data_IF_677278529629
#
_entry.id   IF_677278529629
#
_cell.length_a   1.000
_cell.length_b   1.000
_cell.length_c   1.000
_cell.angle_alpha   90.00
_cell.angle_beta   90.00
_cell.angle_gamma   90.00
#
_symmetry.space_group_name_H-M   'P 1'
#
loop_
_entity.id
_entity.type
_entity.pdbx_description
1 polymer ?
#
# COMPACT_ATOMS: atom_id res chain seq x y z
N UNK A 1 17.23 -3.14 -27.29
CA UNK A 1 16.50 -4.51 -27.53
C UNK A 1 17.08 -5.82 -27.55
N UNK A 2 18.31 -5.69 -26.97
CA UNK A 2 19.23 -6.80 -27.03
C UNK A 2 19.26 -7.59 -25.55
N UNK A 3 18.45 -6.85 -24.51
CA UNK A 3 18.50 -6.88 -23.72
C UNK A 3 17.43 -8.01 -23.02
N UNK A 4 16.26 -8.32 -24.05
CA UNK A 4 15.05 -8.80 -23.64
C UNK A 4 15.39 -10.73 -24.90
N UNK A 5 16.20 -11.11 -25.10
CA UNK A 5 16.50 -12.14 -25.68
C UNK A 5 17.41 -13.22 -24.69
N UNK A 6 17.21 -13.27 -23.79
CA UNK A 6 17.25 -14.03 -22.84
C UNK A 6 17.21 -13.82 -21.23
N UNK A 7 17.09 -14.67 -20.55
CA UNK A 7 16.85 -14.61 -19.03
C UNK A 7 17.78 -14.01 -18.35
N UNK A 8 18.73 -14.64 -18.90
CA UNK A 8 20.11 -14.49 -18.17
C UNK A 8 20.15 -12.26 -18.46
N UNK A 9 20.59 -12.11 -19.59
CA UNK A 9 20.05 -10.73 -19.59
C UNK A 9 18.71 -9.72 -19.37
N UNK A 10 17.92 -10.56 -19.12
CA UNK A 10 16.80 -9.56 -18.31
C UNK A 10 16.93 -9.99 -16.95
N UNK A 11 17.67 -10.47 -15.77
CA UNK A 11 18.32 -10.73 -14.77
C UNK A 11 18.76 -9.92 -14.44
N UNK A 12 20.16 -9.66 -15.29
CA UNK A 12 20.88 -8.45 -15.49
C UNK A 12 20.52 -7.36 -15.47
N UNK A 13 19.45 -6.82 -16.44
CA UNK A 13 18.32 -5.48 -16.58
C UNK A 13 17.77 -5.24 -15.36
N UNK A 14 17.33 -6.15 -14.89
CA UNK A 14 16.75 -6.37 -13.47
C UNK A 14 17.48 -5.46 -12.43
N UNK A 15 19.02 -5.79 -12.24
CA UNK A 15 20.03 -5.50 -11.31
C UNK A 15 20.76 -4.63 -11.81
N UNK A 16 20.48 -3.86 -12.80
CA UNK A 16 21.09 -2.59 -13.13
C UNK A 16 20.92 -1.78 -11.94
N UNK A 17 22.14 -0.78 -11.86
CA UNK A 17 22.23 -0.17 -10.97
C UNK A 17 21.68 1.69 -11.34
N UNK A 18 20.64 2.23 -10.34
CA UNK A 18 20.10 3.15 -10.59
C UNK A 18 20.03 4.02 -9.60
N UNK A 19 19.92 5.55 -9.54
CA UNK A 19 19.45 6.63 -9.39
C UNK A 19 18.70 6.25 -7.81
N UNK A 20 19.12 6.92 -6.60
CA UNK A 20 17.85 6.25 -5.41
C UNK A 20 16.93 7.05 -5.52
N UNK A 21 16.98 8.29 -5.84
CA UNK A 21 16.48 9.96 -5.46
C UNK A 21 14.77 9.43 -5.88
N UNK A 22 14.57 9.24 -6.96
CA UNK A 22 12.99 8.95 -7.05
C UNK A 22 12.17 7.97 -6.09
N UNK A 23 12.89 6.86 -6.30
CA UNK A 23 12.32 5.97 -5.33
C UNK A 23 12.18 6.72 -3.31
N UNK A 24 13.26 7.34 -3.29
CA UNK A 24 12.95 8.36 -2.02
C UNK A 24 11.92 9.14 -1.61
N UNK A 25 11.97 10.27 -2.99
CA UNK A 25 10.36 11.16 -3.23
C UNK A 25 8.97 10.20 -3.10
N UNK A 26 8.68 9.12 -3.47
CA UNK A 26 7.92 8.56 -4.30
C UNK A 26 7.25 7.72 -2.11
N UNK A 27 8.63 7.67 -1.67
CA UNK A 27 8.50 7.27 -0.23
C UNK A 27 7.83 8.06 1.05
N UNK A 28 8.75 9.31 0.57
CA UNK A 28 8.55 10.49 1.58
C UNK A 28 6.86 10.91 1.32
N UNK A 29 6.01 10.83 -0.10
CA UNK A 29 5.06 11.28 -0.69
C UNK A 29 4.09 10.12 -0.03
N UNK A 30 4.24 8.62 0.06
CA UNK A 30 3.56 7.49 0.74
C UNK A 30 3.47 7.94 2.15
N UNK A 31 4.31 8.06 2.73
CA UNK A 31 4.21 8.66 3.97
C UNK A 31 3.68 9.27 4.06
N UNK A 32 3.74 10.61 3.34
CA UNK A 32 2.63 11.78 3.97
C UNK A 32 1.43 11.20 3.41
N UNK A 33 0.81 10.76 2.07
CA UNK A 33 -0.23 10.38 1.99
C UNK A 33 -1.24 9.31 3.17
N UNK A 34 -0.22 8.30 3.90
CA UNK A 34 -1.09 7.39 4.79
C UNK A 34 -0.84 7.73 6.11
N UNK A 35 -0.72 9.02 6.23
CA UNK A 35 -0.31 9.66 7.50
C UNK A 35 -2.22 10.34 7.24
N UNK A 36 -2.50 10.98 5.87
CA UNK A 36 -3.61 11.39 6.04
C UNK A 36 -4.98 10.37 5.54
N UNK A 37 -4.98 9.34 5.30
CA UNK A 37 -5.30 8.32 4.84
C UNK A 37 -5.57 7.15 6.24
N UNK A 38 -4.95 7.87 7.38
CA UNK A 38 -5.20 7.15 8.46
C UNK A 38 -6.18 7.79 9.29
N UNK A 39 -6.03 8.99 9.33
CA UNK A 39 -7.02 9.94 9.84
C UNK A 39 -8.17 9.90 9.41
N UNK A 40 -8.15 9.95 7.71
CA UNK A 40 -9.91 10.27 7.48
C UNK A 40 -10.58 8.69 6.99
N UNK A 41 -9.54 8.38 5.55
CA UNK A 41 -9.83 7.15 5.23
C UNK A 41 -10.66 5.74 6.36
N UNK A 42 -9.55 5.33 6.89
CA UNK A 42 -9.43 4.42 7.65
C UNK A 42 -10.33 5.00 9.30
N UNK A 43 -10.66 6.25 9.60
CA UNK A 43 -11.63 6.77 10.00
C UNK A 43 -11.15 6.78 11.75
N UNK A 44 -9.58 7.00 11.57
CA UNK A 44 -9.28 7.42 13.10
C UNK A 44 -9.65 8.25 13.81
N UNK A 45 -10.53 9.16 13.23
CA UNK A 45 -11.09 10.25 14.00
C UNK A 45 -12.45 10.53 14.25
N UNK A 46 -12.64 8.89 13.25
CA UNK A 46 -14.25 8.26 13.90
C UNK A 46 -14.33 6.50 14.61
N UNK A 47 -12.53 7.15 15.05
CA UNK A 47 -12.38 5.31 15.77
C UNK A 47 -14.01 4.80 16.54
N UNK A 48 -14.21 6.02 17.66
CA UNK A 48 -14.95 5.93 18.48
C UNK A 48 -16.58 4.71 17.66
N UNK A 49 -17.35 5.75 16.83
CA UNK A 49 -18.61 5.57 16.25
C UNK A 49 -18.10 3.90 15.66
N UNK A 50 -17.08 3.88 15.04
CA UNK A 50 -16.68 2.55 14.11
C UNK A 50 -16.47 0.95 14.58
N UNK A 51 -15.49 1.71 16.36
CA UNK A 51 -15.48 0.25 17.10
C UNK A 51 -16.41 0.25 18.17
N UNK A 52 -16.87 1.56 18.79
CA UNK A 52 -17.00 1.25 19.86
C UNK A 52 -19.26 1.00 20.11
N UNK A 53 -19.53 1.01 18.65
CA UNK A 53 -20.93 0.26 18.97
C UNK A 53 -21.59 -1.62 18.47
N UNK A 54 -21.40 -2.03 19.24
CA UNK A 54 -21.51 -3.68 19.10
C UNK A 54 -22.40 -4.20 18.55
N UNK A 55 -23.07 -3.39 18.29
CA UNK A 55 -24.51 -4.22 17.09
C UNK A 55 -24.32 -3.82 16.01
N UNK A 56 -23.09 -3.39 15.46
CA UNK A 56 -22.72 -3.17 13.98
C UNK A 56 -22.46 -4.50 13.64
N UNK A 57 -22.68 -4.86 12.43
CA UNK A 57 -22.51 -5.67 11.68
C UNK A 57 -21.44 -6.13 10.75
N UNK A 58 -20.61 -6.76 11.31
CA UNK A 58 -19.03 -7.17 10.70
C UNK A 58 -19.14 -8.02 9.98
N UNK A 59 -18.35 -7.95 8.64
CA UNK A 59 -17.94 -9.24 7.91
C UNK A 59 -16.50 -9.25 7.86
N UNK A 60 -16.00 -9.99 8.79
CA UNK A 60 -14.31 -9.87 9.10
C UNK A 60 -13.86 -11.26 7.43
N UNK A 61 -12.91 -10.95 6.98
CA UNK A 61 -12.54 -12.16 6.21
C UNK A 61 -12.12 -13.12 7.07
N UNK A 62 -11.55 -13.44 8.15
CA UNK A 62 -11.38 -14.68 9.08
C UNK A 62 -12.34 -14.40 9.77
N UNK A 63 -13.09 -15.67 10.35
CA UNK A 63 -13.82 -16.00 11.29
C UNK A 63 -13.33 -15.42 12.41
N UNK A 64 -11.77 -16.05 13.20
CA UNK A 64 -11.39 -15.77 14.09
C UNK A 64 -10.58 -14.06 14.58
N UNK A 65 -10.70 -13.26 13.24
CA UNK A 65 -10.56 -11.96 13.40
C UNK A 65 -11.94 -11.27 14.01
N UNK A 66 -11.47 -10.70 15.59
CA UNK A 66 -12.26 -9.84 15.97
C UNK A 66 -11.62 -8.49 16.49
N UNK A 67 -12.66 -7.71 16.46
CA UNK A 67 -11.77 -6.11 16.68
C UNK A 67 -10.97 -6.48 17.89
N UNK A 68 -10.56 -5.63 18.73
CA UNK A 68 -9.93 -5.22 19.49
C UNK A 68 -10.60 -4.59 20.40
N UNK A 69 -10.58 -4.61 21.94
CA UNK A 69 -11.25 -3.48 22.68
C UNK A 69 -11.00 -1.72 22.10
N UNK A 70 -12.14 -0.80 22.07
CA UNK A 70 -11.40 0.56 21.32
C UNK A 70 -10.26 1.12 21.59
N UNK A 71 -9.73 1.00 23.01
CA UNK A 71 -8.71 1.70 23.03
C UNK A 71 -7.08 0.87 22.76
N UNK A 72 -7.47 -0.52 22.63
CA UNK A 72 -6.81 -1.07 21.74
C UNK A 72 -6.77 -0.80 20.16
N UNK A 73 -7.74 -0.81 19.50
CA UNK A 73 -8.15 -0.50 18.41
C UNK A 73 -7.43 1.03 18.19
N UNK A 74 -7.52 2.22 18.96
CA UNK A 74 -6.99 3.40 18.90
C UNK A 74 -5.75 3.16 19.01
N UNK A 75 -4.75 2.13 19.98
CA UNK A 75 -3.33 2.20 20.09
C UNK A 75 -2.91 1.49 18.60
N UNK A 76 -3.69 0.36 17.82
CA UNK A 76 -3.27 -0.08 16.74
C UNK A 76 -3.44 1.11 15.53
N UNK A 77 -3.98 2.12 15.49
CA UNK A 77 -3.78 3.03 14.83
C UNK A 77 -3.23 3.72 14.81
N UNK A 78 -2.56 4.60 16.68
CA UNK A 78 -1.55 5.54 16.75
C UNK A 78 0.09 4.48 16.05
N UNK A 79 0.12 3.11 16.29
CA UNK A 79 1.27 2.71 15.78
C UNK A 79 1.52 2.36 14.74
N UNK A 80 0.30 2.71 13.61
CA UNK A 80 0.22 2.79 12.57
C UNK A 80 0.56 4.31 11.80
N UNK A 81 0.07 5.09 12.59
CA UNK A 81 1.04 6.76 12.41
C UNK A 81 2.49 6.60 12.73
N UNK A 82 2.98 5.99 13.64
CA UNK A 82 4.26 6.03 14.35
C UNK A 82 5.05 5.54 12.90
N UNK A 83 4.06 3.89 12.02
CA UNK A 83 4.77 3.30 11.19
C UNK A 83 4.95 4.62 10.13
N UNK A 84 3.61 4.87 9.50
CA UNK A 84 4.15 6.04 8.57
C UNK A 84 4.95 7.09 8.30
N UNK A 85 4.94 7.61 9.36
CA UNK A 85 5.97 8.52 9.81
C UNK A 85 7.28 8.30 9.89
N UNK A 86 7.78 6.79 10.43
CA UNK A 86 8.87 6.62 10.30
C UNK A 86 9.18 6.10 8.87
N UNK A 87 8.12 5.66 7.98
CA UNK A 87 8.40 5.41 6.93
C UNK A 87 9.11 6.67 5.48
N UNK A 88 8.06 7.76 6.54
CA UNK A 88 8.20 9.34 5.34
C UNK A 88 9.98 9.22 5.95
N UNK A 89 10.13 9.38 7.46
CA UNK A 89 11.68 10.36 7.66
C UNK A 89 12.43 9.05 7.06
N UNK A 90 12.27 7.88 6.95
CA UNK A 90 13.20 6.13 6.07
C UNK A 90 14.09 6.31 7.51
N UNK A 91 13.28 6.35 8.72
CA UNK A 91 14.30 5.66 10.04
C UNK A 91 13.50 4.12 10.21
N UNK A 92 14.62 3.63 10.77
CA UNK A 92 14.90 1.92 10.73
C UNK A 92 13.72 1.58 9.66
N UNK A 93 13.85 1.84 8.52
CA UNK A 93 13.12 1.84 7.49
C UNK A 93 12.30 -0.05 7.25
N UNK A 94 12.28 -0.95 7.95
CA UNK A 94 12.22 -1.86 7.52
C UNK A 94 11.13 -2.26 8.56
N UNK A 95 11.92 -1.91 9.60
CA UNK A 95 11.10 -1.65 10.85
C UNK A 95 9.81 -0.73 11.16
N UNK A 96 9.59 0.58 10.61
CA UNK A 96 8.45 1.13 9.96
C UNK A 96 7.82 0.58 9.34
N UNK A 97 8.03 -0.02 7.96
CA UNK A 97 7.06 -0.61 7.05
C UNK A 97 6.29 -1.68 8.31
N UNK A 98 7.11 -2.44 8.81
CA UNK A 98 6.36 -3.83 9.49
C UNK A 98 5.58 -2.98 10.78
N UNK A 99 5.86 -1.86 10.77
CA UNK A 99 4.88 -1.33 12.17
C UNK A 99 4.03 -0.93 11.39
N UNK A 100 3.75 0.10 10.23
CA UNK A 100 2.67 0.20 9.29
C UNK A 100 1.75 -1.23 9.09
N UNK A 101 2.47 -2.31 8.39
CA UNK A 101 1.79 -2.91 7.16
C UNK A 101 0.83 -3.93 8.34
N UNK A 102 2.01 -4.53 9.63
CA UNK A 102 0.80 -5.35 10.38
C UNK A 102 -0.70 -4.79 10.96
N UNK A 103 -0.29 -3.63 11.32
CA UNK A 103 -1.93 -3.10 11.81
C UNK A 103 -2.91 -2.79 10.71
N UNK A 104 -1.96 -2.09 9.24
CA UNK A 104 -2.54 -1.87 8.37
C UNK A 104 -3.56 -3.35 8.01
N UNK A 105 -3.05 -4.41 7.23
CA UNK A 105 -3.71 -5.45 7.31
C UNK A 105 -4.39 -5.80 8.01
N UNK A 106 -4.38 -6.32 9.30
CA UNK A 106 -4.99 -6.22 10.13
C UNK A 106 -6.39 -5.84 10.33
N UNK A 107 -6.64 -4.56 10.20
CA UNK A 107 -7.39 -3.77 10.28
C UNK A 107 -8.36 -3.76 8.97
N UNK A 108 -7.16 -3.81 7.53
CA UNK A 108 -7.80 -4.21 6.25
C UNK A 108 -8.91 -5.26 6.37
N UNK A 109 -8.94 -6.41 6.99
CA UNK A 109 -9.05 -8.15 7.25
C UNK A 109 -10.22 -8.09 8.62
N UNK A 110 -10.81 -6.91 9.02
CA UNK A 110 -11.54 -6.87 9.84
C UNK A 110 -12.94 -6.70 9.52
N UNK A 111 -12.67 -6.08 8.40
CA UNK A 111 -14.24 -5.10 7.65
C UNK A 111 -14.43 -5.60 6.26
N UNK A 112 -15.01 -6.51 5.73
CA UNK A 112 -14.79 -6.51 4.38
C UNK A 112 -16.16 -5.39 3.36
N UNK A 113 -17.05 -4.35 4.43
CA UNK A 113 -18.03 -3.52 3.94
C UNK A 113 -17.08 -2.43 3.24
N UNK A 114 -15.78 -2.40 3.89
CA UNK A 114 -15.15 -1.03 3.78
C UNK A 114 -13.99 -1.37 2.87
N UNK A 115 -14.07 -2.57 2.23
CA UNK A 115 -12.91 -2.90 1.05
C UNK A 115 -13.09 -2.00 -0.34
N UNK A 116 -12.07 -1.43 -0.69
CA UNK A 116 -11.90 -0.67 -1.46
C UNK A 116 -10.51 -0.82 -2.33
N UNK A 117 -10.35 -0.96 -3.77
CA UNK A 117 -9.33 -0.69 -4.69
C UNK A 117 -8.16 -0.34 -4.34
N UNK A 118 -8.31 1.00 -4.26
CA UNK A 118 -7.49 1.75 -3.53
C UNK A 118 -6.76 1.73 -2.29
N UNK A 119 -7.21 1.20 -1.40
CA UNK A 119 -7.22 0.85 0.31
C UNK A 119 -6.27 -0.30 -0.10
N UNK A 120 -6.70 -1.45 -0.80
CA UNK A 120 -5.94 -2.51 -1.44
C UNK A 120 -4.48 -2.26 -2.09
N UNK A 121 -4.62 -1.43 -3.03
CA UNK A 121 -3.35 -0.69 -3.64
C UNK A 121 -2.35 -0.31 -2.62
N UNK A 122 -2.57 0.46 -1.51
CA UNK A 122 -1.68 1.20 -0.55
C UNK A 122 -0.99 -0.14 0.08
N UNK A 123 -2.21 -0.84 0.84
CA UNK A 123 -1.55 -2.03 1.18
C UNK A 123 -0.19 -2.86 0.47
N UNK A 124 -0.59 -3.08 -0.70
CA UNK A 124 0.41 -3.58 -1.79
C UNK A 124 1.61 -2.69 -1.92
N UNK A 125 1.34 -1.37 -2.20
CA UNK A 125 2.98 -0.90 -2.31
C UNK A 125 3.37 -0.57 -0.71
N UNK A 126 2.94 -0.77 0.37
CA UNK A 126 3.64 -0.57 1.90
C UNK A 126 4.15 -1.77 1.58
N UNK A 127 3.64 -3.40 1.12
CA UNK A 127 4.70 -4.01 1.13
C UNK A 127 5.79 -4.52 -0.01
N UNK A 128 5.50 -3.89 -1.14
CA UNK A 128 6.56 -3.64 -2.25
C UNK A 128 7.74 -2.59 -1.59
N UNK A 129 7.05 -1.47 -1.06
CA UNK A 129 8.33 -0.68 -0.23
C UNK A 129 9.36 -1.29 0.67
N UNK A 130 8.79 -1.83 1.52
CA UNK A 130 9.33 -3.00 2.86
C UNK A 130 10.31 -3.67 2.42
N UNK A 131 10.14 -4.36 0.82
CA UNK A 131 11.00 -4.98 0.21
C UNK A 131 12.37 -4.30 -0.68
N UNK A 132 12.12 -3.06 -0.41
CA UNK A 132 12.86 -1.92 -1.53
C UNK A 132 13.82 -1.66 -1.03
N UNK A 133 14.65 -0.88 -1.62
CA UNK A 133 16.10 -0.47 -1.02
C UNK A 133 15.41 1.22 -0.53
N UNK A 134 14.64 1.69 -0.39
CA UNK A 134 13.77 2.80 -0.22
C UNK A 134 14.37 3.66 0.62
N UNK A 135 15.61 2.68 1.39
CA UNK A 135 16.20 4.06 2.48
C UNK A 135 17.79 4.32 1.97
N UNK A 136 17.65 4.32 1.24
CA UNK A 136 19.67 4.73 0.13
C UNK A 136 19.52 5.94 0.01
N UNK A 137 18.28 6.87 0.15
CA UNK A 137 18.56 8.30 -0.22
C UNK A 137 17.71 8.59 0.59
N UNK A 138 18.05 10.01 0.94
CA UNK A 138 16.88 11.11 1.73
C UNK A 138 16.44 10.42 3.11
N UNK A 139 16.85 9.75 3.48
CA UNK A 139 16.89 8.68 4.29
C UNK A 139 17.30 9.44 6.15
N UNK A 140 16.94 8.77 6.95
CA UNK A 140 17.02 8.56 8.58
C UNK A 140 18.67 7.75 8.75
N UNK A 141 18.36 6.77 8.25
CA UNK A 141 18.73 6.05 8.37
C UNK A 141 20.63 6.32 7.82
N UNK A 142 20.30 6.62 5.97
CA UNK A 142 21.23 6.76 5.37
C UNK A 142 22.26 7.86 6.49
N UNK A 143 21.82 8.78 7.22
CA UNK A 143 21.87 10.26 7.86
C UNK A 143 23.44 8.62 8.74
N UNK A 144 22.65 8.05 9.42
CA UNK A 144 23.11 7.14 10.44
C UNK A 144 24.63 6.54 10.17
N UNK A 145 24.34 6.19 8.82
CA UNK A 145 25.22 4.87 8.16
C UNK A 145 25.85 5.39 6.70
N UNK A 146 26.89 5.91 6.53
CA UNK A 146 27.16 6.38 5.67
C UNK A 146 27.42 5.37 4.06
N UNK A 147 27.39 4.28 4.59
CA UNK A 147 27.81 2.93 3.63
C UNK A 147 26.57 3.14 2.92
N UNK A 148 25.49 3.52 3.08
CA UNK A 148 23.70 3.20 3.20
C UNK A 148 23.57 4.46 2.09
N UNK A 149 24.41 5.54 1.95
CA UNK A 149 23.72 6.88 1.81
C UNK A 149 24.09 7.08 0.11
N UNK A 150 22.84 7.11 -0.52
CA UNK A 150 23.31 7.61 -1.89
C UNK A 150 23.67 6.42 -2.72
N UNK A 151 23.53 5.13 -2.39
CA UNK A 151 23.67 4.43 -2.93
C UNK A 151 22.91 3.77 -4.05
N UNK A 152 23.21 3.02 -5.22
CA UNK A 152 22.54 2.85 -6.30
C UNK A 152 21.44 1.97 -5.84
N UNK A 153 20.02 2.00 -6.35
CA UNK A 153 18.72 0.86 -6.28
C UNK A 153 19.14 -0.05 -7.64
N UNK A 154 18.65 -1.34 -7.74
CA UNK A 154 18.69 -2.04 -8.37
C UNK A 154 17.06 -2.10 -9.58
N UNK A 155 17.42 -1.86 -10.38
CA UNK A 155 16.29 -1.57 -11.26
C UNK A 155 14.36 -1.76 -10.96
N UNK A 156 14.50 -3.15 -10.53
CA UNK A 156 13.68 -3.96 -10.19
C UNK A 156 12.52 -3.39 -9.22
N UNK A 157 13.40 -2.29 -8.09
CA UNK A 157 12.28 -2.14 -7.18
C UNK A 157 11.30 -0.75 -7.99
N UNK A 158 11.73 -0.39 -8.86
CA UNK A 158 10.88 0.92 -10.15
C UNK A 158 9.72 0.05 -10.68
N UNK A 159 10.36 -1.16 -11.54
CA UNK A 159 9.49 -1.90 -12.21
C UNK A 159 8.53 -2.51 -11.71
N UNK A 160 8.72 -3.47 -10.31
CA UNK A 160 7.48 -3.59 -9.27
C UNK A 160 6.51 -2.47 -8.79
N UNK A 161 6.74 -1.04 -8.31
CA UNK A 161 6.17 0.07 -8.04
C UNK A 161 5.26 0.49 -9.55
N UNK A 162 5.78 0.33 -10.52
CA UNK A 162 5.54 0.58 -12.06
C UNK A 162 4.43 -0.50 -12.32
N UNK A 163 4.71 -1.69 -12.31
CA UNK A 163 3.95 -2.77 -12.52
C UNK A 163 2.60 -2.88 -11.88
N UNK A 164 2.47 -2.25 -10.54
CA UNK A 164 1.83 -2.61 -9.38
C UNK A 164 1.25 -1.58 -10.00
N UNK A 165 1.24 -0.54 -10.26
CA UNK A 165 0.09 0.76 -10.74
C UNK A 165 -0.11 0.61 -11.86
N UNK A 166 0.25 -0.31 -13.20
CA UNK A 166 0.04 -0.30 -14.54
C UNK A 166 -0.82 -1.40 -14.39
N UNK A 167 -0.82 -2.29 -13.43
CA UNK A 167 -2.03 -3.37 -13.66
C UNK A 167 -3.25 -3.32 -12.68
N UNK A 168 -3.36 -2.70 -12.03
CA UNK A 168 -4.61 -1.87 -11.41
C UNK A 168 -5.10 -1.20 -12.79
N UNK A 169 -4.85 -0.37 -13.06
CA UNK A 169 -5.40 0.40 -13.91
C UNK A 169 -5.46 -0.32 -15.38
N UNK A 170 -5.20 -1.18 -15.68
CA UNK A 170 -4.91 -2.08 -17.11
C UNK A 170 -6.70 -3.10 -16.49
N UNK A 171 -6.17 -3.47 -15.57
CA UNK A 171 -7.01 -4.29 -15.09
C UNK A 171 -8.79 -3.29 -14.85
N UNK A 172 -8.66 -2.61 -14.38
CA UNK A 172 -9.79 -1.65 -14.13
C UNK A 172 -10.21 -0.95 -15.73
N UNK A 173 -8.84 -0.79 -16.62
CA UNK A 173 -9.70 -0.19 -17.80
C UNK A 173 -10.48 -1.51 -18.61
N UNK A 174 -10.14 -2.13 -18.31
CA UNK A 174 -10.31 -3.85 -19.04
C UNK A 174 -11.59 -3.93 -18.60
N UNK A 175 -12.12 -3.86 -17.11
CA UNK A 175 -13.39 -4.21 -16.43
C UNK A 175 -14.17 -3.01 -17.24
N UNK A 176 -14.14 -1.54 -17.71
CA UNK A 176 -14.96 -0.66 -17.86
C UNK A 176 -15.10 -0.68 -19.60
N UNK A 177 -14.39 -1.77 -20.29
CA UNK A 177 -14.67 -2.15 -21.72
C UNK A 177 -16.14 -2.83 -22.23
N UNK A 178 -16.53 -2.72 -21.28
CA UNK A 178 -18.15 -4.25 -21.63
C UNK A 178 -19.21 -2.80 -21.95
N UNK A 179 -19.73 -3.64 -22.98
CA UNK A 179 -20.93 -2.82 -23.40
C UNK A 179 -21.77 -1.47 -22.64
N UNK A 180 -21.95 -2.59 -21.82
CA UNK A 180 -23.38 -1.86 -20.78
C UNK A 180 -22.21 -0.25 -19.91
N UNK A 181 -20.97 -0.51 -19.60
CA UNK A 181 -20.04 0.39 -19.05
C UNK A 181 -19.79 1.72 -20.06
N UNK A 182 -19.46 1.29 -21.58
CA UNK A 182 -19.75 2.46 -22.76
C UNK A 182 -20.62 2.90 -23.28
N UNK A 183 -21.69 2.56 -23.31
CA UNK A 183 -23.68 2.52 -23.60
C UNK A 183 -23.83 3.25 -22.19
N UNK A 184 -23.05 3.74 -21.01
CA UNK A 184 -23.20 4.28 -19.96
C UNK A 184 -24.96 3.75 -18.83
N UNK A 185 -25.23 2.55 -19.46
CA UNK A 185 -26.52 1.38 -18.81
C UNK A 185 -25.86 0.80 -17.55
N UNK A 186 -24.79 1.19 -17.17
CA UNK A 186 -24.38 0.60 -16.08
C UNK A 186 -25.30 -0.28 -15.38
N UNK A 187 -26.04 0.79 -14.61
CA UNK A 187 -27.20 0.88 -13.68
C UNK A 187 -27.99 0.04 -14.06
N UNK A 188 -28.89 -0.41 -15.21
CA UNK A 188 -29.67 -0.49 -15.31
C UNK A 188 -30.40 -1.71 -16.17
N UNK A 189 -29.28 -2.56 -15.75
CA UNK A 189 -29.43 -3.68 -16.28
C UNK A 189 -28.74 -4.84 -14.83
N UNK A 190 -28.55 -4.35 -13.76
CA UNK A 190 -27.52 -4.54 -12.72
C UNK A 190 -28.78 -5.45 -11.93
N UNK A 191 -30.25 -5.60 -12.33
CA UNK A 191 -31.10 -5.99 -11.57
C UNK A 191 -31.89 -7.21 -12.56
N UNK A 192 -31.73 -7.45 -13.48
CA UNK A 192 -31.90 -8.32 -14.78
C UNK A 192 -31.11 -9.94 -14.56
N UNK A 193 -29.50 -9.63 -14.25
CA UNK A 193 -28.58 -10.41 -14.55
C UNK A 193 -28.21 -11.21 -13.01
N UNK A 194 -28.70 -10.94 -12.12
CA UNK A 194 -28.45 -11.49 -10.67
C UNK A 194 -29.42 -13.01 -10.74
N UNK A 195 -29.12 -13.84 -11.65
CA UNK A 195 -29.80 -15.03 -11.58
C UNK A 195 -28.56 -15.84 -12.23
#
# INVERSE_FOLDING_TARGET
>A
MKDLSSFQAFTRLLHSPRDPSNLAVIRIFYGFLMIIDIHHERGLSSADSRWGNPEECRFPFFNFLKPLPLEWMIMTYLLMLFGSTGIMLGYRFRCSCLCFLIPYWYIFFLDKSHWNNHSYLFGLLGTQLMLSGANRCWSLDGRRDQRIRNTHVPLWNYALLRGQIFLVYFIAGLKKTNLDWIGGYSMEKLGQHWV
#
